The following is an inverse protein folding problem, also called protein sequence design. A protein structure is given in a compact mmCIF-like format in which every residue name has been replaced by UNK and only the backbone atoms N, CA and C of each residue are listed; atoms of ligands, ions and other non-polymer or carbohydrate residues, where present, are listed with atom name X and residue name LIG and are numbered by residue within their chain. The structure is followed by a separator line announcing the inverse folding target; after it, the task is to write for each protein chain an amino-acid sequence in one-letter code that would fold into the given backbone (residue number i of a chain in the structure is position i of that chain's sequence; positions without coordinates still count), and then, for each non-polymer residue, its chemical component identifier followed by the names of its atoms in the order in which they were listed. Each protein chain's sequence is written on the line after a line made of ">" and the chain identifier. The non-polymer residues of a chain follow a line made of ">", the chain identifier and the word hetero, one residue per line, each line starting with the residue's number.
data_IF_531912954079
#
_entry.id   IF_531912954079
#
_cell.length_a   1.000
_cell.length_b   1.000
_cell.length_c   1.000
_cell.angle_alpha   90.00
_cell.angle_beta   90.00
_cell.angle_gamma   90.00
#
_symmetry.space_group_name_H-M   'P 1'
#
loop_
_entity.id
_entity.type
_entity.pdbx_description
1 polymer ?
#
# COMPACT_ATOMS: atom_id res chain seq x y z
N UNK A 1 22.39 -10.09 -1.12
CA UNK A 1 21.97 -9.59 0.43
C UNK A 1 21.29 -11.28 0.97
N UNK A 2 21.71 -11.23 2.15
CA UNK A 2 20.80 -12.38 2.82
C UNK A 2 19.44 -12.23 3.36
N UNK A 3 18.71 -10.97 2.67
CA UNK A 3 17.58 -10.71 3.27
C UNK A 3 16.37 -11.89 2.92
N UNK A 4 15.72 -12.19 3.76
CA UNK A 4 14.65 -13.09 3.75
C UNK A 4 13.37 -13.02 4.10
N UNK A 5 12.91 -11.50 4.45
CA UNK A 5 11.76 -10.90 4.51
C UNK A 5 11.97 -10.08 3.88
N UNK A 6 10.58 -9.81 3.00
CA UNK A 6 9.98 -8.75 1.60
C UNK A 6 8.85 -8.19 2.25
N UNK A 7 9.27 -6.90 2.20
CA UNK A 7 7.69 -6.09 2.77
C UNK A 7 7.53 -6.02 1.62
N UNK A 8 5.57 -5.76 1.57
CA UNK A 8 4.97 -4.73 0.80
C UNK A 8 3.89 -4.29 1.15
N UNK A 9 3.52 -3.10 0.63
CA UNK A 9 2.43 -2.36 1.13
C UNK A 9 1.04 -2.79 0.53
N UNK A 10 0.71 -3.67 -0.06
CA UNK A 10 -0.23 -4.15 -0.72
C UNK A 10 -1.95 -4.51 1.03
N UNK A 11 -3.04 -3.49 0.47
CA UNK A 11 -4.30 -3.49 0.98
C UNK A 11 -5.28 -4.39 0.49
N UNK A 12 -6.14 -4.95 0.46
CA UNK A 12 -7.40 -5.44 -0.20
C UNK A 12 -8.91 -5.45 0.04
N UNK A 13 -8.87 -4.44 1.18
CA UNK A 13 -9.92 -4.39 2.56
C UNK A 13 -10.73 -3.35 1.48
N UNK A 14 -10.58 -2.52 1.21
CA UNK A 14 -11.42 -0.85 0.82
C UNK A 14 -11.85 -1.00 -0.57
N UNK A 15 -10.72 -2.11 -1.21
CA UNK A 15 -10.67 -2.39 -2.63
C UNK A 15 -9.83 -3.16 -3.31
N UNK A 16 -10.81 -4.40 -3.69
CA UNK A 16 -9.99 -5.16 -4.24
C UNK A 16 -10.12 -5.36 -5.63
N UNK A 17 -10.03 -4.21 -6.19
CA UNK A 17 -9.92 -4.68 -8.19
C UNK A 17 -8.54 -4.56 -8.57
N UNK A 18 -7.80 -4.83 -8.09
CA UNK A 18 -6.58 -5.16 -8.03
C UNK A 18 -5.80 -6.06 -7.79
N UNK A 19 -6.04 -7.08 -8.63
CA UNK A 19 -5.22 -8.71 -8.29
C UNK A 19 -4.30 -9.57 -7.53
N UNK A 20 -3.07 -8.15 -7.93
CA UNK A 20 -2.46 -8.79 -7.69
C UNK A 20 -1.88 -7.74 -5.97
N UNK A 21 -3.21 -7.60 -4.99
CA UNK A 21 -3.00 -7.41 -4.09
C UNK A 21 -3.71 -8.10 -3.34
N UNK A 22 -4.58 -9.09 -3.66
CA UNK A 22 -5.42 -10.28 -3.36
C UNK A 22 -4.16 -11.25 -2.74
N UNK A 23 -4.36 -11.79 -0.97
CA UNK A 23 -3.77 -12.32 -0.53
C UNK A 23 -3.11 -13.75 -1.66
N UNK A 24 -3.99 -14.61 -2.40
CA UNK A 24 -3.62 -15.40 -3.22
C UNK A 24 -2.27 -14.99 -4.20
N UNK A 25 -2.40 -13.89 -4.79
CA UNK A 25 -1.23 -13.68 -5.79
C UNK A 25 0.04 -13.07 -5.11
N UNK A 26 0.17 -13.04 -3.86
CA UNK A 26 0.84 -12.87 -2.50
C UNK A 26 1.59 -13.93 -2.21
N UNK A 27 1.03 -15.35 -2.04
CA UNK A 27 1.09 -16.58 -2.07
C UNK A 27 1.98 -17.21 -3.26
N UNK A 28 1.28 -17.15 -4.22
CA UNK A 28 1.73 -17.51 -5.16
C UNK A 28 2.99 -16.71 -5.79
N UNK A 29 3.24 -15.42 -5.49
CA UNK A 29 4.17 -14.65 -5.35
C UNK A 29 5.76 -15.01 -5.15
N UNK A 30 5.51 -15.66 -3.56
CA UNK A 30 6.12 -15.92 -3.02
C UNK A 30 6.96 -17.50 -3.04
N UNK A 31 5.89 -18.14 -3.61
CA UNK A 31 6.22 -19.29 -4.11
C UNK A 31 6.98 -19.31 -5.75
N UNK A 32 6.84 -18.34 -6.11
CA UNK A 32 7.59 -17.85 -7.54
C UNK A 32 9.12 -17.76 -7.36
N UNK A 33 8.60 -16.93 -6.39
CA UNK A 33 10.46 -16.00 -5.85
C UNK A 33 11.29 -17.33 -5.24
N UNK A 34 10.50 -18.14 -4.51
CA UNK A 34 11.26 -19.43 -3.99
C UNK A 34 12.15 -20.27 -5.27
N UNK A 35 10.74 -20.58 -5.94
CA UNK A 35 11.56 -21.66 -7.28
C UNK A 35 12.10 -21.02 -8.29
N UNK A 36 12.22 -19.62 -8.49
CA UNK A 36 13.09 -18.80 -9.19
C UNK A 36 14.43 -18.67 -9.05
N UNK A 37 14.85 -18.50 -7.50
CA UNK A 37 15.96 -18.12 -6.82
C UNK A 37 16.82 -19.07 -6.46
N UNK A 38 18.35 -18.82 -6.75
CA UNK A 38 19.50 -19.89 -6.20
C UNK A 38 19.70 -19.92 -4.80
N UNK A 39 19.21 -18.95 -4.09
CA UNK A 39 18.50 -19.01 -2.49
C UNK A 39 18.17 -20.01 -1.96
N UNK A 40 16.89 -20.38 -2.42
CA UNK A 40 16.19 -20.73 -2.13
C UNK A 40 16.18 -22.52 -2.45
N UNK A 41 17.45 -22.97 -2.94
CA UNK A 41 18.25 -24.16 -3.00
C UNK A 41 18.94 -24.63 -1.97
N UNK A 42 19.39 -23.61 -0.74
CA UNK A 42 19.63 -23.78 0.16
C UNK A 42 18.75 -23.34 1.67
N UNK A 43 17.87 -24.28 1.67
CA UNK A 43 16.75 -24.76 2.47
C UNK A 43 16.58 -23.55 2.81
N UNK A 44 16.58 -22.27 2.16
CA UNK A 44 16.00 -21.25 2.41
C UNK A 44 14.14 -20.60 1.76
N UNK A 45 13.33 -20.26 2.81
CA UNK A 45 12.73 -19.85 2.41
C UNK A 45 12.20 -18.04 2.18
N UNK A 46 11.55 -17.63 1.31
CA UNK A 46 11.38 -15.76 1.21
C UNK A 46 10.03 -16.00 1.75
N UNK A 47 9.78 -14.63 2.93
CA UNK A 47 8.67 -14.45 3.97
C UNK A 47 8.36 -12.98 2.97
N UNK A 48 7.20 -13.39 2.38
CA UNK A 48 6.58 -11.81 2.05
C UNK A 48 6.04 -11.23 3.33
N UNK A 49 6.24 -10.37 3.96
CA UNK A 49 5.47 -9.31 4.60
C UNK A 49 4.06 -8.59 4.31
N UNK A 50 3.05 -8.76 4.24
CA UNK A 50 2.13 -7.65 4.02
C UNK A 50 1.48 -6.87 4.99
N UNK A 51 1.59 -6.33 5.82
CA UNK A 51 1.27 -5.78 7.38
C UNK A 51 -0.13 -5.09 7.05
N UNK A 52 -0.41 -4.46 6.09
CA UNK A 52 -1.47 -3.68 5.41
C UNK A 52 -2.50 -4.50 4.47
N UNK A 53 -2.29 -5.55 4.95
CA UNK A 53 -3.37 -6.85 3.57
C UNK A 53 -4.92 -6.67 4.50
N UNK A 54 -5.03 -6.40 5.52
CA UNK A 54 -6.16 -6.28 6.23
C UNK A 54 -6.74 -5.37 6.92
N UNK A 55 -6.08 -4.33 6.66
CA UNK A 55 -6.37 -2.97 7.43
C UNK A 55 -7.35 -2.00 6.23
N UNK A 56 -8.02 -1.18 6.96
CA UNK A 56 -8.58 -0.59 6.11
C UNK A 56 -7.51 0.67 5.90
N UNK A 57 -8.45 1.19 4.69
CA UNK A 57 -7.62 2.79 4.54
C UNK A 57 -7.61 3.82 5.99
N UNK A 58 -8.46 3.85 6.56
CA UNK A 58 -8.42 4.61 7.76
C UNK A 58 -7.76 4.11 9.11
N UNK A 59 -7.43 2.64 9.18
CA UNK A 59 -6.83 2.09 10.10
C UNK A 59 -5.16 2.69 9.42
N UNK A 60 -4.89 1.98 7.95
CA UNK A 60 -3.52 2.46 7.94
C UNK A 60 -2.91 3.67 8.17
N UNK A 61 -3.82 5.01 7.97
CA UNK A 61 -3.71 6.03 8.21
C UNK A 61 -3.56 6.72 9.97
N UNK A 62 -4.44 5.83 10.39
CA UNK A 62 -4.35 6.35 11.89
C UNK A 62 -2.76 5.42 12.36
N UNK A 63 -2.52 4.10 12.15
CA UNK A 63 -1.03 3.49 12.25
C UNK A 63 -0.11 4.45 11.75
N UNK A 64 0.05 5.17 10.69
CA UNK A 64 1.16 5.64 10.08
C UNK A 64 1.36 6.81 10.91
N UNK A 65 0.21 7.51 10.83
CA UNK A 65 0.00 8.89 12.11
C UNK A 65 0.95 8.99 13.22
N UNK A 66 0.25 6.86 13.93
CA UNK A 66 0.84 6.83 15.27
C UNK A 66 2.68 6.85 14.96
N UNK A 67 3.22 6.50 14.15
CA UNK A 67 4.51 5.88 13.46
C UNK A 67 5.24 7.19 12.96
N UNK A 68 4.65 8.47 13.00
CA UNK A 68 5.22 9.73 12.74
C UNK A 68 5.35 9.69 11.06
N UNK A 69 4.39 9.36 10.07
CA UNK A 69 4.35 9.58 8.60
C UNK A 69 3.49 10.97 8.49
N UNK A 70 4.62 11.66 8.12
CA UNK A 70 3.89 12.50 7.13
C UNK A 70 3.94 12.58 5.62
N UNK A 71 2.01 12.79 6.24
CA UNK A 71 1.07 12.19 4.54
C UNK A 71 1.09 13.50 3.51
N UNK A 72 1.72 14.50 3.70
CA UNK A 72 1.65 15.97 3.02
C UNK A 72 2.94 15.33 2.05
N UNK A 73 3.47 14.39 2.22
CA UNK A 73 4.93 14.11 1.00
C UNK A 73 4.21 12.72 0.34
N UNK A 74 3.14 12.03 0.96
CA UNK A 74 2.76 11.17 -0.15
C UNK A 74 1.82 11.31 -1.20
N UNK A 75 1.74 10.62 -2.08
CA UNK A 75 0.79 10.72 -3.17
C UNK A 75 0.65 9.35 -3.54
N UNK A 76 -1.43 9.19 -3.98
CA UNK A 76 -1.65 8.62 -4.12
C UNK A 76 -2.37 9.12 -5.50
N UNK A 77 -2.58 10.24 -5.95
CA UNK A 77 -3.71 10.29 -7.21
C UNK A 77 -2.85 10.23 -8.77
N UNK A 78 -4.33 9.43 -9.40
CA UNK A 78 -3.72 8.48 -10.68
C UNK A 78 -3.41 9.90 -12.15
N UNK A 79 -3.79 11.01 -11.72
CA UNK A 79 -4.71 12.30 -12.75
C UNK A 79 -3.46 13.39 -12.18
N UNK A 80 -2.66 13.40 -11.32
CA UNK A 80 -2.22 15.02 -11.31
C UNK A 80 -2.17 15.66 -11.77
N UNK A 81 -1.87 17.27 -11.98
CA UNK A 81 -1.45 18.23 -12.79
C UNK A 81 -0.08 18.53 -13.20
N UNK A 82 0.70 19.15 -13.64
CA UNK A 82 2.00 19.99 -14.14
C UNK A 82 2.71 19.87 -12.59
N UNK A 83 1.90 20.50 -11.40
CA UNK A 83 2.73 20.80 -10.25
C UNK A 83 2.10 19.85 -9.19
N UNK A 84 1.99 18.75 -9.12
CA UNK A 84 1.92 17.69 -8.38
C UNK A 84 0.43 17.49 -7.47
N UNK A 85 -0.57 18.66 -7.96
CA UNK A 85 -1.78 18.81 -7.48
C UNK A 85 -2.45 17.91 -7.97
N UNK A 86 -3.35 16.62 -6.46
CA UNK A 86 -4.41 15.55 -7.16
C UNK A 86 -5.52 16.49 -7.78
N UNK A 87 -6.23 15.47 -8.35
CA UNK A 87 -7.21 15.74 -9.20
C UNK A 87 -8.23 15.56 -8.20
N UNK A 88 -8.72 14.96 -7.44
CA UNK A 88 -9.51 15.15 -6.09
C UNK A 88 -11.23 14.27 -6.69
N UNK A 89 -10.87 13.54 -8.38
CA UNK A 89 -12.13 12.84 -8.73
C UNK A 89 -12.10 11.80 -8.98
N UNK A 90 -10.63 11.12 -9.01
CA UNK A 90 -10.54 9.65 -9.27
C UNK A 90 -10.58 8.80 -8.08
N UNK A 91 -10.54 7.61 -8.27
CA UNK A 91 -11.06 6.09 -7.28
C UNK A 91 -10.07 6.29 -6.07
N UNK A 92 -8.80 6.68 -6.63
CA UNK A 92 -7.65 6.55 -5.46
C UNK A 92 -7.92 8.23 -4.78
N UNK A 93 -8.17 8.97 -5.02
CA UNK A 93 -8.37 10.61 -4.32
C UNK A 93 -9.43 10.28 -3.34
N UNK A 94 -10.32 10.33 -4.00
CA UNK A 94 -11.90 9.63 -3.40
C UNK A 94 -11.59 8.49 -2.25
N UNK A 95 -10.96 7.41 -2.11
CA UNK A 95 -10.41 6.33 -1.22
C UNK A 95 -9.61 7.19 -0.49
N UNK A 96 -8.29 7.76 -0.51
CA UNK A 96 -8.00 8.79 0.28
C UNK A 96 -8.66 9.82 1.33
N UNK A 97 -9.13 10.53 1.00
CA UNK A 97 -10.15 11.26 1.39
C UNK A 97 -11.03 10.76 2.23
N UNK A 98 -11.63 9.69 2.22
CA UNK A 98 -12.45 8.72 2.80
C UNK A 98 -11.60 8.24 3.96
N UNK A 99 -10.35 7.86 3.54
CA UNK A 99 -9.62 7.40 4.69
C UNK A 99 -9.57 7.83 5.75
N UNK A 100 -9.16 9.64 5.08
CA UNK A 100 -8.39 10.14 6.32
C UNK A 100 -9.90 10.44 6.86
N UNK A 101 -10.93 11.09 6.55
CA UNK A 101 -12.28 11.73 6.98
C UNK A 101 -12.75 10.08 8.39
N UNK A 102 -12.59 9.02 7.81
CA UNK A 102 -12.82 7.81 8.59
C UNK A 102 -11.90 7.91 10.11
N UNK A 103 -10.63 8.24 9.44
CA UNK A 103 -9.70 8.10 10.74
C UNK A 103 -9.90 9.78 11.52
N UNK A 104 -10.38 10.17 11.10
CA UNK A 104 -10.50 11.50 12.04
C UNK A 104 -9.01 11.94 11.91
N UNK A 105 -8.15 12.08 10.81
CA UNK A 105 -7.21 12.75 10.74
C UNK A 105 -7.25 13.96 9.52
N UNK A 106 -6.49 15.15 9.67
CA UNK A 106 -6.87 16.03 8.69
C UNK A 106 -5.92 15.23 7.62
N UNK A 107 -6.75 15.78 6.32
CA UNK A 107 -6.24 15.70 4.98
C UNK A 107 -5.28 16.35 4.65
N UNK A 108 -4.12 16.58 4.41
CA UNK A 108 -2.93 17.37 3.85
C UNK A 108 -2.67 17.13 2.22
N UNK A 109 -3.48 16.58 1.76
CA UNK A 109 -3.57 16.70 0.14
C UNK A 109 -4.23 17.89 -0.48
N UNK A 110 -3.09 18.37 -1.17
CA UNK A 110 -3.32 18.90 -1.81
C UNK A 110 -3.92 19.01 -3.34
N UNK A 111 -5.21 19.43 -3.54
CA UNK A 111 -5.85 19.43 -4.69
C UNK A 111 -5.85 20.58 -5.62
N UNK A 112 -6.12 20.06 -6.70
CA UNK A 112 -6.37 21.13 -8.20
C UNK A 112 -7.61 21.65 -7.83
N UNK A 113 -7.58 23.38 -7.51
CA UNK A 113 -8.78 23.85 -7.67
C UNK A 113 -9.82 23.75 -9.15
#
# INVERSE_FOLDING_TARGET
>A
LEARDIFIGVNSVDYSGYPDCRPEFIKAFARAAKLGTKAADEDWEYTIQSPLQNLSKAEIIKLGTSLGVDYSITHSCYNPDANGLACGKCDSCDLRRNGFKEAGVPDPTRYQK
#
